data_IF_338340688807
#
_entry.id   IF_338340688807
#
_cell.length_a   1.000
_cell.length_b   1.000
_cell.length_c   1.000
_cell.angle_alpha   90.00
_cell.angle_beta   90.00
_cell.angle_gamma   90.00
#
_symmetry.space_group_name_H-M   'P 1'
#
loop_
_entity.id
_entity.type
_entity.pdbx_description
1 polymer ?
#
# COMPACT_ATOMS: atom_id res chain seq x y z
N UNK A 1 6.36 -17.09 -9.80
CA UNK A 1 5.57 -16.50 -9.40
C UNK A 1 6.00 -14.74 -9.88
N UNK A 2 5.09 -14.08 -10.19
CA UNK A 2 5.46 -13.17 -10.37
C UNK A 2 4.99 -12.01 -9.92
N UNK A 3 5.98 -11.17 -8.93
CA UNK A 3 5.66 -10.16 -8.33
C UNK A 3 5.22 -8.93 -9.17
N UNK A 4 4.23 -8.51 -9.37
CA UNK A 4 4.14 -7.23 -9.37
C UNK A 4 5.26 -6.09 -8.91
N UNK A 5 6.43 -5.98 -9.56
CA UNK A 5 7.50 -4.47 -9.11
C UNK A 5 6.89 -3.71 -10.30
N UNK A 6 6.50 -2.39 -9.37
CA UNK A 6 6.84 -1.36 -10.19
C UNK A 6 5.26 -0.72 -9.94
N UNK A 7 4.54 -1.38 -10.07
CA UNK A 7 2.78 -0.89 -10.54
C UNK A 7 1.95 0.39 -9.39
N UNK A 8 2.55 -0.17 -8.28
CA UNK A 8 2.42 0.87 -6.95
C UNK A 8 3.61 1.41 -6.31
N UNK A 9 3.39 2.88 -6.43
CA UNK A 9 4.63 3.41 -5.39
C UNK A 9 3.91 4.37 -4.53
N UNK A 10 5.06 5.06 -3.57
CA UNK A 10 4.87 5.97 -2.38
C UNK A 10 5.87 7.33 -2.83
N UNK A 11 4.91 8.76 -3.04
CA UNK A 11 5.79 9.65 -3.30
C UNK A 11 4.81 10.68 -2.41
N UNK A 12 5.82 11.31 -1.66
CA UNK A 12 5.00 12.41 -0.59
C UNK A 12 4.01 12.44 0.09
N UNK A 13 4.29 10.64 -0.04
CA UNK A 13 2.81 9.83 1.38
C UNK A 13 1.67 9.53 0.35
N UNK A 14 1.39 9.87 -0.84
CA UNK A 14 0.47 9.39 -1.90
C UNK A 14 1.09 7.99 -2.03
N UNK A 15 -0.47 7.11 -2.77
CA UNK A 15 0.14 6.21 -3.38
C UNK A 15 -0.60 6.60 -4.52
N UNK A 16 0.77 6.15 -5.67
CA UNK A 16 0.19 5.94 -7.02
C UNK A 16 0.27 4.97 -7.51
N UNK A 17 -0.48 4.39 -8.56
CA UNK A 17 -0.49 3.50 -9.83
C UNK A 17 -1.26 3.55 -11.06
N UNK A 18 -1.60 2.41 -11.46
CA UNK A 18 -2.22 2.66 -12.35
C UNK A 18 -4.03 3.05 -12.60
N UNK A 19 -4.41 2.62 -11.26
CA UNK A 19 -5.93 3.05 -11.06
C UNK A 19 -5.98 3.80 -9.70
N UNK A 20 -6.71 4.84 -9.41
CA UNK A 20 -6.92 5.97 -8.31
C UNK A 20 -5.58 6.30 -7.87
N UNK A 21 -4.86 6.89 -8.85
CA UNK A 21 -3.40 7.64 -8.36
C UNK A 21 -3.62 8.43 -7.73
N UNK A 22 -2.82 8.56 -6.88
CA UNK A 22 -2.92 9.73 -5.39
C UNK A 22 -4.13 9.97 -5.22
N UNK A 23 -4.76 9.06 -5.14
CA UNK A 23 -6.10 9.15 -4.09
C UNK A 23 -6.08 8.51 -2.95
N UNK A 24 -4.89 7.86 -2.50
CA UNK A 24 -5.16 6.66 -0.93
C UNK A 24 -3.24 7.85 -1.06
N UNK A 25 -3.15 7.90 0.38
CA UNK A 25 -1.98 8.20 1.62
C UNK A 25 -1.89 7.69 2.62
N UNK A 26 -0.48 7.35 3.07
CA UNK A 26 -0.05 7.21 3.86
C UNK A 26 0.04 8.10 5.04
N UNK A 27 -0.99 7.94 6.65
CA UNK A 27 -0.71 8.99 7.85
C UNK A 27 -0.42 7.93 8.98
N UNK A 28 0.59 8.41 10.22
CA UNK A 28 0.46 7.47 11.22
C UNK A 28 0.34 6.19 10.71
N UNK A 29 1.31 5.68 9.50
CA UNK A 29 1.01 4.46 9.03
C UNK A 29 -0.08 3.67 8.41
N UNK A 30 -1.36 4.34 8.54
CA UNK A 30 -2.08 3.65 8.25
C UNK A 30 -2.59 4.50 6.73
N UNK A 31 -3.55 3.71 5.99
CA UNK A 31 -3.90 4.22 4.75
C UNK A 31 -5.15 4.63 4.93
N UNK A 32 -5.16 5.71 4.45
CA UNK A 32 -6.46 6.58 3.69
C UNK A 32 -6.55 6.89 2.46
N UNK A 33 -7.86 7.17 2.05
CA UNK A 33 -8.79 6.85 0.98
C UNK A 33 -9.77 7.73 0.87
N UNK A 34 -10.55 7.35 -0.56
CA UNK A 34 -11.96 7.64 -0.77
C UNK A 34 -13.21 6.73 0.03
N UNK A 35 -12.62 5.60 0.29
CA UNK A 35 -12.81 4.41 1.54
C UNK A 35 -12.23 3.77 1.97
N UNK A 36 -12.48 2.68 2.88
CA UNK A 36 -11.63 2.21 3.66
C UNK A 36 -10.77 2.64 5.09
N UNK A 37 -10.79 4.26 4.87
CA UNK A 37 -10.06 5.10 6.04
C UNK A 37 -9.39 4.01 7.17
N UNK A 38 -8.23 4.32 6.88
CA UNK A 38 -7.65 3.33 8.34
C UNK A 38 -7.69 1.95 8.21
N UNK A 39 -8.78 1.45 7.50
CA UNK A 39 -8.36 -0.05 7.63
C UNK A 39 -7.19 -0.93 7.11
N UNK A 40 -6.46 0.16 6.68
CA UNK A 40 -5.02 -0.96 6.10
C UNK A 40 -4.09 -0.04 6.52
N UNK A 41 -2.85 -1.04 7.06
CA UNK A 41 -1.57 -0.26 8.01
C UNK A 41 -0.39 -0.36 7.48
N UNK A 42 0.16 -0.23 7.78
CA UNK A 42 2.16 -0.65 7.62
C UNK A 42 2.18 -1.35 9.11
N UNK A 43 3.29 -2.27 9.11
CA UNK A 43 3.76 -3.05 9.94
C UNK A 43 4.23 -1.73 10.85
N UNK A 44 4.35 -2.08 12.21
CA UNK A 44 4.85 -1.86 13.61
C UNK A 44 6.62 -1.52 12.69
N UNK A 45 7.08 -0.54 13.51
CA UNK A 45 7.91 0.59 12.80
C UNK A 45 8.65 0.50 11.33
N UNK A 46 7.23 0.63 10.85
CA UNK A 46 7.39 1.73 9.68
C UNK A 46 7.72 3.06 9.67
N UNK A 47 9.00 3.67 8.92
CA UNK A 47 9.15 4.64 9.15
C UNK A 47 9.52 4.86 7.42
N UNK A 48 9.12 6.25 7.12
CA UNK A 48 9.54 6.77 5.81
C UNK A 48 10.64 6.77 5.32
N UNK A 49 12.10 7.22 6.19
CA UNK A 49 13.39 7.11 6.02
C UNK A 49 13.79 5.97 6.17
N UNK A 50 13.38 4.74 5.99
CA UNK A 50 13.99 3.65 6.43
C UNK A 50 13.56 2.56 4.99
N UNK A 51 14.56 2.19 4.56
CA UNK A 51 14.17 0.81 3.54
C UNK A 51 13.52 -0.11 3.66
N UNK A 52 12.47 -0.80 3.81
CA UNK A 52 11.98 -2.17 3.85
C UNK A 52 11.89 -3.26 3.71
N UNK A 53 11.58 -4.49 3.34
CA UNK A 53 10.32 -4.64 3.46
C UNK A 53 9.87 -4.06 4.94
N UNK A 54 8.18 -3.74 4.50
CA UNK A 54 7.33 -3.44 5.49
C UNK A 54 5.94 -3.88 5.36
N UNK A 55 5.53 -4.63 5.97
CA UNK A 55 4.53 -5.47 5.38
C UNK A 55 2.99 -4.62 5.74
N UNK A 56 2.20 -4.91 4.90
CA UNK A 56 0.66 -3.82 4.98
C UNK A 56 -0.37 -4.80 5.41
N UNK A 57 -0.83 -4.59 6.39
CA UNK A 57 -1.43 -5.55 7.32
C UNK A 57 -3.12 -4.72 6.84
N UNK A 58 -4.18 -5.54 6.81
CA UNK A 58 -5.68 -5.44 7.21
C UNK A 58 -6.80 -6.35 6.94
N UNK A 59 -7.81 -6.08 6.85
CA UNK A 59 -8.80 -6.71 6.42
C UNK A 59 -8.79 -7.66 5.15
N UNK A 60 -8.24 -7.59 4.04
CA UNK A 60 -8.95 -8.40 2.81
C UNK A 60 -6.51 -8.65 2.90
N UNK A 61 -6.21 -9.89 2.19
CA UNK A 61 -4.90 -10.43 2.16
C UNK A 61 -4.04 -9.62 2.76
N UNK A 62 -4.14 -9.65 4.31
CA UNK A 62 -3.10 -8.99 5.51
C UNK A 62 -1.72 -9.61 4.98
N UNK A 63 -0.21 -9.16 5.42
CA UNK A 63 1.14 -9.81 5.36
C UNK A 63 1.28 -10.24 3.80
N UNK A 64 0.27 -10.11 2.59
CA UNK A 64 0.73 -10.50 1.18
C UNK A 64 1.29 -9.50 0.60
N UNK A 65 0.96 -7.81 0.94
CA UNK A 65 1.61 -7.14 0.56
C UNK A 65 2.71 -6.17 1.02
N UNK A 66 4.17 -5.81 0.68
CA UNK A 66 4.78 -4.95 1.87
C UNK A 66 5.24 -3.15 0.80
N UNK A 67 6.01 -2.65 1.61
CA UNK A 67 6.69 -1.83 1.03
C UNK A 67 7.99 -1.94 1.12
N UNK A 68 8.64 -1.69 0.11
CA UNK A 68 10.49 -1.77 -0.23
C UNK A 68 11.16 -0.61 -1.04
N UNK A 69 11.93 0.31 -0.25
CA UNK A 69 11.60 1.60 -1.04
C UNK A 69 10.71 2.47 -0.55
N UNK A 70 10.36 2.84 -2.55
CA UNK A 70 8.87 3.46 -2.52
C UNK A 70 8.12 2.92 -3.30
N UNK A 71 8.78 1.34 -3.34
CA UNK A 71 7.61 0.57 -3.84
C UNK A 71 6.75 -0.42 -3.18
N UNK A 72 5.35 -0.33 -3.52
CA UNK A 72 4.47 -1.75 -3.29
C UNK A 72 4.47 -2.65 -4.10
N UNK A 73 4.58 -4.10 -3.61
CA UNK A 73 4.80 -5.57 -3.84
C UNK A 73 3.95 -6.30 -3.39
N UNK A 74 3.63 -7.23 -3.89
CA UNK A 74 2.75 -8.47 -3.66
C UNK A 74 2.63 -9.19 -4.20
N UNK A 75 1.61 -9.78 -4.12
CA UNK A 75 0.30 -11.14 -5.30
C UNK A 75 -0.13 -10.09 -6.54
N UNK A 76 0.23 -10.90 -7.70
CA UNK A 76 -0.64 -10.52 -8.91
C UNK A 76 -2.28 -9.67 -8.64
N UNK A 77 -1.97 -8.50 -9.31
CA UNK A 77 -3.90 -7.94 -9.22
C UNK A 77 -3.32 -6.95 -8.47
N UNK A 78 -4.86 -6.10 -8.18
CA UNK A 78 -4.87 -4.36 -7.24
C UNK A 78 -4.80 -4.82 -5.97
N UNK A 79 -4.12 -3.47 -5.41
CA UNK A 79 -4.28 -3.38 -4.07
C UNK A 79 -5.44 -3.80 -3.64
N UNK A 80 -5.58 -4.02 -2.09
CA UNK A 80 -6.54 -4.85 -1.47
C UNK A 80 -7.88 -3.62 -1.17
N UNK A 81 -7.12 -2.48 -0.72
CA UNK A 81 -8.21 -1.30 -0.39
C UNK A 81 -8.95 -0.89 -2.00
N UNK A 82 -8.89 -1.00 -3.50
CA UNK A 82 -8.94 -0.72 -4.20
C UNK A 82 -10.22 -1.50 -4.91
N UNK A 83 -10.41 -2.86 -3.93
CA UNK A 83 -11.44 -3.56 -4.91
C UNK A 83 -12.65 -3.16 -4.32
N UNK A 84 -13.04 -2.15 -3.27
CA UNK A 84 -14.07 -2.06 -2.77
C UNK A 84 -14.64 -0.56 -3.16
N UNK A 85 -13.86 0.22 -4.29
CA UNK A 85 -13.76 1.50 -5.15
C UNK A 85 -14.70 1.22 -6.27
N UNK A 86 -15.07 -0.04 -6.64
CA UNK A 86 -15.80 -0.36 -7.67
C UNK A 86 -17.30 -0.24 -7.46
#
# INVERSE_FOLDING_TARGET
>A
MQRNVGQYYIQSGYIYGPRMSGKYYILNRHIYGPRNNGAYYLQIDYDPKKFGPFYIWGPKKGGQFYVQGNYIFGPPGDLPWLDDDE
#
